data_IF_910259886411
#
_entry.id   IF_910259886411
#
_cell.length_a   1.000
_cell.length_b   1.000
_cell.length_c   1.000
_cell.angle_alpha   90.00
_cell.angle_beta   90.00
_cell.angle_gamma   90.00
#
_symmetry.space_group_name_H-M   'P 1'
#
loop_
_entity.id
_entity.type
_entity.pdbx_description
1 polymer ?
#
# COMPACT_ATOMS: atom_id res chain seq x y z
N UNK A 1 -44.92 -14.61 -58.12
CA UNK A 1 -46.18 -15.87 -57.90
C UNK A 1 -46.69 -15.83 -57.46
N UNK A 2 -47.85 -17.22 -57.11
CA UNK A 2 -48.97 -17.58 -56.72
C UNK A 2 -49.34 -17.29 -55.23
N UNK A 3 -50.47 -16.93 -55.22
CA UNK A 3 -51.56 -16.87 -53.93
C UNK A 3 -51.55 -18.16 -52.86
N UNK A 4 -51.63 -18.45 -52.23
CA UNK A 4 -53.27 -17.80 -50.98
C UNK A 4 -52.54 -17.20 -50.28
N UNK A 5 -53.50 -17.14 -48.67
CA UNK A 5 -55.09 -17.63 -48.31
C UNK A 5 -54.88 -17.03 -47.10
N UNK A 6 -56.13 -16.42 -46.33
CA UNK A 6 -57.07 -16.49 -46.14
C UNK A 6 -57.87 -16.03 -45.32
N UNK A 7 -58.58 -14.08 -45.36
CA UNK A 7 -60.15 -14.62 -44.95
C UNK A 7 -60.85 -15.06 -44.04
N UNK A 8 -61.66 -15.06 -43.15
CA UNK A 8 -62.95 -14.55 -43.06
C UNK A 8 -63.11 -14.21 -41.36
N UNK A 9 -63.97 -12.78 -41.26
CA UNK A 9 -65.31 -12.25 -40.70
C UNK A 9 -66.20 -13.32 -40.38
N UNK A 10 -67.04 -12.99 -39.46
CA UNK A 10 -67.58 -11.53 -38.37
C UNK A 10 -68.52 -11.67 -37.98
N UNK A 11 -68.68 -11.63 -36.33
CA UNK A 11 -69.94 -10.98 -35.50
C UNK A 11 -70.82 -12.47 -35.22
N UNK A 12 -72.07 -11.82 -34.87
CA UNK A 12 -72.87 -10.89 -33.68
C UNK A 12 -73.18 -11.55 -32.25
N UNK A 13 -73.37 -11.09 -31.28
CA UNK A 13 -73.97 -10.35 -30.42
C UNK A 13 -75.10 -12.04 -29.98
N UNK A 14 -74.98 -12.41 -28.09
CA UNK A 14 -76.57 -12.42 -27.35
C UNK A 14 -76.66 -12.10 -26.29
N UNK A 15 -77.19 -11.71 -25.53
CA UNK A 15 -76.60 -11.28 -24.18
C UNK A 15 -77.99 -12.59 -23.05
N UNK A 16 -77.45 -12.79 -21.59
CA UNK A 16 -78.57 -13.14 -20.49
C UNK A 16 -77.51 -13.53 -18.95
N UNK A 17 -78.53 -12.98 -18.33
CA UNK A 17 -78.90 -13.05 -17.34
C UNK A 17 -77.76 -14.44 -16.74
N UNK A 18 -77.67 -14.06 -14.63
CA UNK A 18 -78.51 -13.50 -13.93
C UNK A 18 -77.79 -13.96 -12.43
N UNK A 19 -78.43 -12.76 -11.38
CA UNK A 19 -78.06 -12.87 -10.21
C UNK A 19 -76.48 -13.61 -9.42
N UNK A 20 -75.71 -12.70 -8.60
CA UNK A 20 -75.50 -12.27 -7.45
C UNK A 20 -75.46 -13.01 -6.54
N UNK A 21 -74.38 -13.56 -5.95
CA UNK A 21 -73.96 -13.64 -4.25
C UNK A 21 -72.61 -12.86 -3.71
N UNK A 22 -73.22 -12.32 -2.19
CA UNK A 22 -72.05 -11.87 -1.61
C UNK A 22 -70.88 -12.40 -1.13
N UNK A 23 -69.94 -11.71 -0.56
CA UNK A 23 -68.62 -12.50 -0.45
C UNK A 23 -67.81 -11.40 -0.28
N UNK A 24 -67.53 -10.82 1.29
CA UNK A 24 -66.57 -9.43 2.04
C UNK A 24 -65.95 -10.74 3.06
N UNK A 25 -64.25 -10.91 2.58
CA UNK A 25 -63.52 -11.69 2.89
C UNK A 25 -62.31 -10.83 3.00
N UNK A 26 -62.25 -10.05 4.04
CA UNK A 26 -61.37 -9.19 4.69
C UNK A 26 -60.20 -9.96 4.84
N UNK A 27 -59.32 -10.61 3.98
CA UNK A 27 -58.04 -10.77 4.33
C UNK A 27 -56.73 -10.14 4.92
N UNK A 28 -57.30 -9.78 6.26
CA UNK A 28 -55.77 -8.93 7.09
C UNK A 28 -54.80 -10.24 7.07
N UNK A 29 -54.21 -10.47 6.20
CA UNK A 29 -52.60 -11.49 6.34
C UNK A 29 -52.10 -11.27 7.01
N UNK A 30 -51.74 -11.39 8.35
CA UNK A 30 -51.15 -10.90 9.41
C UNK A 30 -49.58 -11.75 8.99
N UNK A 31 -49.20 -10.72 8.06
CA UNK A 31 -48.00 -11.50 7.75
C UNK A 31 -46.81 -10.79 9.21
N UNK A 32 -46.24 -11.60 9.79
CA UNK A 32 -45.32 -11.31 11.45
C UNK A 32 -44.03 -11.53 10.67
N UNK A 33 -43.55 -10.12 10.13
CA UNK A 33 -42.13 -9.95 9.90
C UNK A 33 -41.71 -9.25 11.07
N UNK A 34 -40.81 -10.12 11.76
CA UNK A 34 -40.17 -9.76 13.24
C UNK A 34 -39.05 -8.99 13.25
N UNK A 35 -39.15 -7.83 13.61
CA UNK A 35 -37.81 -6.85 13.52
C UNK A 35 -36.30 -7.23 13.85
N UNK A 36 -35.88 -7.16 12.80
CA UNK A 36 -34.39 -6.72 12.78
C UNK A 36 -34.12 -5.40 13.67
N UNK A 37 -34.26 -5.24 14.63
CA UNK A 37 -33.87 -3.77 15.18
C UNK A 37 -32.42 -4.22 15.55
N UNK A 38 -31.97 -4.77 15.04
CA UNK A 38 -30.55 -4.75 14.89
C UNK A 38 -30.11 -3.80 13.88
N UNK A 39 -28.54 -3.46 14.35
CA UNK A 39 -27.81 -2.58 13.71
C UNK A 39 -27.35 -3.10 12.22
N UNK A 40 -28.05 -2.97 10.57
CA UNK A 40 -28.33 -3.70 9.77
C UNK A 40 -26.60 -4.02 9.53
N UNK A 41 -26.27 -4.77 8.67
CA UNK A 41 -25.25 -5.47 8.98
C UNK A 41 -24.08 -5.52 7.04
N UNK A 42 -23.04 -5.12 7.32
CA UNK A 42 -22.63 -5.16 5.66
C UNK A 42 -21.68 -5.73 6.27
N UNK A 43 -20.35 -6.42 5.30
CA UNK A 43 -19.45 -7.08 4.90
C UNK A 43 -17.99 -6.71 4.86
N UNK A 44 -17.45 -6.74 5.66
CA UNK A 44 -15.81 -6.02 5.50
C UNK A 44 -15.32 -7.59 5.08
N UNK A 45 -14.34 -7.06 3.70
CA UNK A 45 -13.58 -7.98 2.81
C UNK A 45 -11.93 -7.17 3.60
N UNK A 46 -10.96 -8.02 4.72
CA UNK A 46 -9.63 -7.54 4.43
C UNK A 46 -8.56 -8.25 3.45
N UNK A 47 -7.89 -7.20 2.89
CA UNK A 47 -7.04 -7.75 1.62
C UNK A 47 -5.32 -7.13 2.36
N UNK A 48 -4.11 -7.68 1.68
CA UNK A 48 -2.87 -7.34 1.92
C UNK A 48 -2.19 -7.58 0.82
N UNK A 49 -1.29 -5.80 0.94
CA UNK A 49 -0.65 -5.79 -0.25
C UNK A 49 0.62 -5.76 0.53
N UNK A 50 1.85 -4.92 0.08
CA UNK A 50 3.35 -4.67 -0.10
C UNK A 50 3.95 -3.52 -0.76
N UNK A 51 5.08 -2.43 -0.15
CA UNK A 51 5.95 -1.89 -0.90
C UNK A 51 7.16 -2.93 -0.93
N UNK A 52 7.48 -2.22 -2.23
CA UNK A 52 9.34 -2.89 -1.96
C UNK A 52 10.45 -3.18 -0.61
N UNK A 53 10.54 -4.30 -0.34
CA UNK A 53 11.43 -3.98 0.84
C UNK A 53 12.90 -4.13 -0.06
N UNK A 54 13.93 -3.56 1.04
CA UNK A 54 15.39 -3.41 0.86
C UNK A 54 16.35 -4.03 1.42
N UNK A 55 17.04 -4.74 0.50
CA UNK A 55 18.21 -6.03 0.99
C UNK A 55 18.02 -6.86 1.27
N UNK A 56 16.22 -7.48 0.56
CA UNK A 56 15.82 -8.72 1.29
C UNK A 56 15.21 -9.40 -0.18
N UNK A 57 15.31 -10.73 -0.37
CA UNK A 57 15.09 -11.73 -1.44
C UNK A 57 12.99 -12.06 -1.06
N UNK A 58 13.36 -12.04 0.09
CA UNK A 58 11.85 -12.36 0.67
C UNK A 58 11.50 -12.06 1.92
N UNK A 59 10.10 -11.65 2.73
CA UNK A 59 10.00 -11.27 3.77
C UNK A 59 8.99 -11.99 4.38
N UNK A 60 8.71 -12.93 4.91
CA UNK A 60 7.48 -13.75 5.20
C UNK A 60 7.09 -13.66 6.92
N UNK A 61 5.93 -12.99 6.50
CA UNK A 61 4.64 -13.19 7.90
C UNK A 61 3.45 -14.39 7.62
N UNK A 62 3.34 -14.69 8.81
CA UNK A 62 2.17 -15.21 8.82
C UNK A 62 0.87 -14.82 9.84
N UNK A 63 0.20 -14.86 9.23
CA UNK A 63 -1.22 -13.91 9.85
C UNK A 63 -2.25 -15.00 9.93
N UNK A 64 -2.52 -14.49 11.06
CA UNK A 64 -3.11 -15.45 12.17
C UNK A 64 -5.08 -14.99 12.18
N UNK A 65 -5.22 -13.38 12.55
CA UNK A 65 -6.27 -12.77 12.34
C UNK A 65 -6.58 -11.48 11.72
N UNK A 66 -7.02 -10.40 11.40
CA UNK A 66 -7.39 -9.63 11.77
C UNK A 66 -8.34 -8.89 12.51
N UNK A 67 -8.48 -8.01 13.53
CA UNK A 67 -9.38 -7.58 14.23
C UNK A 67 -9.84 -5.72 13.74
N UNK A 68 -10.65 -5.68 14.28
CA UNK A 68 -11.33 -4.56 13.80
C UNK A 68 -12.13 -3.56 15.07
N UNK A 69 -12.12 -2.48 15.23
CA UNK A 69 -12.88 -1.61 16.18
C UNK A 69 -13.34 -0.46 16.14
N UNK A 70 -14.60 0.31 17.01
CA UNK A 70 -15.46 1.19 16.11
C UNK A 70 -14.27 2.89 17.22
N UNK A 71 -13.66 2.56 17.74
CA UNK A 71 -13.04 3.58 18.70
C UNK A 71 -11.54 2.97 18.41
N UNK A 72 -10.17 4.55 18.30
CA UNK A 72 -9.06 4.87 17.47
C UNK A 72 -8.41 4.18 19.08
N UNK A 73 -9.06 4.29 20.09
CA UNK A 73 -8.49 4.52 21.31
C UNK A 73 -8.38 2.95 22.15
N UNK A 74 -8.57 1.86 21.50
CA UNK A 74 -8.85 0.60 22.13
C UNK A 74 -7.88 -0.46 22.11
N UNK A 75 -7.62 -0.66 23.47
CA UNK A 75 -6.63 -1.71 23.96
C UNK A 75 -7.16 -3.09 23.24
N UNK A 76 -5.50 -4.24 23.53
CA UNK A 76 -6.07 -5.30 22.67
C UNK A 76 -6.54 -6.38 23.45
N UNK A 77 -6.51 -6.00 24.52
CA UNK A 77 -7.83 -6.66 25.80
C UNK A 77 -9.28 -6.25 25.95
N UNK A 78 -9.67 -4.79 25.06
CA UNK A 78 -11.03 -4.34 25.16
C UNK A 78 -11.82 -5.23 24.69
N UNK A 79 -13.09 -5.46 25.31
CA UNK A 79 -14.44 -5.54 24.48
C UNK A 79 -14.95 -5.00 23.30
N UNK A 80 -15.68 -5.51 22.34
CA UNK A 80 -16.40 -4.91 21.15
C UNK A 80 -15.18 -4.87 20.20
N UNK A 81 -14.32 -5.82 19.83
CA UNK A 81 -13.40 -6.37 18.52
C UNK A 81 -14.23 -7.31 17.90
N UNK A 82 -14.79 -6.80 16.73
CA UNK A 82 -14.40 -8.16 15.36
C UNK A 82 -13.69 -8.65 15.35
N UNK A 83 -13.53 -10.20 15.27
CA UNK A 83 -12.03 -11.04 14.68
C UNK A 83 -12.70 -11.13 13.43
N UNK A 84 -11.72 -11.32 11.59
CA UNK A 84 -11.79 -11.88 10.91
C UNK A 84 -10.54 -13.15 11.07
N UNK A 85 -10.82 -14.32 11.52
CA UNK A 85 -9.93 -15.16 11.51
C UNK A 85 -9.42 -15.77 10.11
N UNK A 86 -8.23 -15.88 9.91
CA UNK A 86 -7.31 -16.62 8.83
C UNK A 86 -7.27 -17.99 8.97
N UNK A 87 -8.05 -19.33 8.78
CA UNK A 87 -7.94 -20.33 8.78
C UNK A 87 -7.87 -21.37 7.60
N UNK A 88 -6.83 -21.62 7.84
CA UNK A 88 -5.68 -21.56 8.53
C UNK A 88 -4.59 -20.72 7.98
N UNK A 89 -4.17 -20.34 9.24
CA UNK A 89 -3.05 -18.81 9.29
C UNK A 89 -2.04 -18.94 8.35
N UNK A 90 -2.07 -18.31 7.67
CA UNK A 90 -1.59 -17.65 6.70
C UNK A 90 -0.17 -17.28 6.40
N UNK A 91 0.88 -18.04 6.01
CA UNK A 91 2.25 -16.77 5.48
C UNK A 91 2.44 -16.91 4.37
N UNK A 92 2.70 -15.67 4.37
CA UNK A 92 2.64 -14.64 3.26
C UNK A 92 4.18 -14.33 2.68
N UNK A 93 5.08 -14.17 1.53
CA UNK A 93 5.78 -13.38 1.31
C UNK A 93 5.21 -11.95 0.92
N UNK A 94 5.46 -11.23 1.88
CA UNK A 94 4.99 -10.02 1.39
C UNK A 94 5.76 -9.09 -0.07
N UNK A 95 6.90 -10.01 -0.35
CA UNK A 95 7.48 -9.38 -1.43
C UNK A 95 6.70 -9.76 -2.93
N UNK A 96 6.17 -10.33 -2.84
CA UNK A 96 5.20 -10.85 -4.07
C UNK A 96 4.02 -10.20 -4.20
N UNK A 97 3.49 -9.27 -2.94
CA UNK A 97 2.77 -8.67 -2.94
C UNK A 97 2.59 -6.82 -3.54
N UNK A 98 4.25 -7.21 -4.29
CA UNK A 98 4.47 -5.61 -4.91
C UNK A 98 3.41 -5.67 -6.30
N UNK A 99 3.63 -4.14 -7.03
CA UNK A 99 2.92 -4.04 -8.45
C UNK A 99 1.58 -4.23 -8.32
N UNK A 100 1.15 -3.69 -7.26
CA UNK A 100 -0.71 -3.91 -7.15
C UNK A 100 -1.31 -5.38 -6.97
N UNK A 101 -0.32 -6.50 -6.51
CA UNK A 101 -0.84 -7.71 -6.75
C UNK A 101 -0.97 -7.78 -4.90
N UNK A 102 -2.59 -8.49 -4.90
CA UNK A 102 -3.19 -8.05 -3.61
C UNK A 102 -3.27 -9.79 -3.04
N UNK A 103 -3.94 -10.01 -1.49
CA UNK A 103 -4.22 -11.03 -1.49
C UNK A 103 -4.76 -11.52 -0.11
N UNK A 104 -6.45 -11.03 -0.28
CA UNK A 104 -7.92 -11.45 0.52
C UNK A 104 -7.09 -12.38 1.84
N UNK A 105 -7.21 -11.67 3.20
CA UNK A 105 -7.14 -12.51 4.10
C UNK A 105 -8.05 -12.69 5.02
N UNK A 106 -9.41 -12.64 4.62
CA UNK A 106 -10.58 -13.08 4.64
C UNK A 106 -11.88 -12.04 4.87
N UNK A 107 -12.92 -12.20 5.30
CA UNK A 107 -14.22 -11.54 5.21
C UNK A 107 -15.12 -12.10 6.83
N UNK A 108 -15.38 -10.87 7.24
CA UNK A 108 -16.39 -11.31 8.10
C UNK A 108 -17.97 -10.12 8.00
N UNK A 109 -19.16 -10.57 8.16
CA UNK A 109 -20.52 -10.01 8.49
C UNK A 109 -20.18 -9.13 9.77
N UNK A 110 -20.11 -7.54 9.61
CA UNK A 110 -20.24 -6.72 10.63
C UNK A 110 -21.70 -5.87 10.60
N UNK A 111 -21.60 -5.61 11.76
CA UNK A 111 -22.53 -4.59 12.18
C UNK A 111 -21.98 -2.89 11.31
N UNK A 112 -23.30 -2.59 10.50
CA UNK A 112 -23.15 -1.48 9.43
C UNK A 112 -22.53 -0.07 10.95
N UNK A 113 -21.65 0.37 10.25
CA UNK A 113 -21.02 1.52 10.94
C UNK A 113 -19.88 2.11 11.22
N UNK A 114 -19.03 2.75 12.02
CA UNK A 114 -17.37 3.40 11.74
C UNK A 114 -17.04 2.79 12.26
N UNK A 115 -15.76 2.82 11.59
CA UNK A 115 -14.53 1.66 12.40
C UNK A 115 -13.56 2.05 12.28
N UNK A 116 -12.24 2.29 13.25
CA UNK A 116 -11.49 3.43 13.67
C UNK A 116 -10.14 2.91 13.65
N UNK A 117 -9.97 1.89 14.07
CA UNK A 117 -9.17 0.67 14.23
C UNK A 117 -8.57 -0.64 14.11
N UNK A 118 -7.80 -1.14 13.58
CA UNK A 118 -7.43 -2.34 13.28
C UNK A 118 -6.04 -3.28 13.84
N UNK A 119 -6.32 -4.35 14.04
CA UNK A 119 -5.23 -4.96 14.61
C UNK A 119 -4.59 -5.84 13.63
N UNK A 120 -3.51 -6.25 12.91
CA UNK A 120 -3.19 -7.02 12.03
C UNK A 120 -2.74 -7.83 13.54
N UNK A 121 -2.91 -9.32 13.70
CA UNK A 121 -2.61 -10.26 14.53
C UNK A 121 -1.25 -11.30 14.01
N UNK A 122 0.04 -11.35 13.88
CA UNK A 122 0.62 -12.20 13.15
C UNK A 122 0.88 -13.66 14.30
N UNK A 123 1.28 -15.02 14.09
CA UNK A 123 1.29 -15.77 14.43
C UNK A 123 2.64 -15.64 15.09
N UNK A 124 3.19 -16.57 15.87
CA UNK A 124 4.55 -16.55 16.87
C UNK A 124 5.55 -17.51 15.90
N UNK A 125 6.47 -17.64 16.07
CA UNK A 125 7.49 -18.35 15.60
C UNK A 125 7.79 -19.34 16.62
N UNK A 126 7.74 -20.71 16.84
CA UNK A 126 7.58 -21.99 18.14
C UNK A 126 7.98 -23.06 17.44
N UNK A 127 9.61 -23.45 17.86
CA UNK A 127 10.72 -24.45 17.66
C UNK A 127 11.55 -23.97 17.39
N UNK A 128 12.28 -24.94 16.66
CA UNK A 128 13.23 -25.08 15.88
C UNK A 128 13.40 -25.55 14.40
N UNK A 129 14.15 -25.55 13.27
CA UNK A 129 14.50 -25.47 11.96
C UNK A 129 13.30 -24.28 11.33
N UNK A 130 13.62 -24.39 9.82
CA UNK A 130 12.37 -23.82 9.48
C UNK A 130 11.23 -23.57 9.82
N UNK A 131 10.64 -25.35 9.37
CA UNK A 131 9.12 -25.69 9.68
C UNK A 131 8.68 -24.36 11.77
N UNK A 132 9.48 -23.33 12.05
CA UNK A 132 9.52 -23.23 13.22
C UNK A 132 9.04 -22.13 12.86
N UNK A 133 9.49 -21.07 11.85
CA UNK A 133 9.41 -19.72 11.13
C UNK A 133 8.14 -19.17 10.41
N UNK A 134 7.55 -19.07 11.47
CA UNK A 134 6.08 -18.18 11.06
C UNK A 134 6.31 -16.95 10.85
N UNK A 135 7.15 -16.13 11.24
CA UNK A 135 7.64 -14.84 10.64
C UNK A 135 9.41 -15.07 10.41
N UNK A 136 9.85 -14.66 9.06
CA UNK A 136 10.95 -14.55 8.61
C UNK A 136 11.78 -13.53 7.56
N UNK A 137 12.64 -13.85 7.33
CA UNK A 137 13.38 -12.79 6.17
C UNK A 137 14.73 -14.10 5.51
N UNK A 138 14.50 -13.43 4.61
CA UNK A 138 15.80 -14.00 3.57
C UNK A 138 16.76 -13.08 2.68
N UNK A 139 17.57 -12.88 4.02
CA UNK A 139 19.04 -11.22 3.39
C UNK A 139 19.25 -11.66 2.11
N UNK A 140 19.43 -10.71 1.14
CA UNK A 140 20.35 -10.81 -0.25
C UNK A 140 21.82 -11.39 0.35
N UNK A 141 21.56 -13.01 -0.31
CA UNK A 141 22.70 -13.70 -0.22
C UNK A 141 23.23 -14.45 0.64
N UNK A 142 21.72 -14.45 1.92
CA UNK A 142 21.96 -14.83 2.90
C UNK A 142 21.01 -16.03 3.24
N UNK A 143 21.42 -17.46 3.92
CA UNK A 143 19.99 -18.22 4.26
C UNK A 143 18.81 -17.46 5.07
N UNK A 144 17.44 -18.16 5.21
CA UNK A 144 16.46 -17.66 5.84
C UNK A 144 16.37 -17.74 7.17
N UNK A 145 16.41 -16.45 7.82
CA UNK A 145 16.58 -15.99 9.16
C UNK A 145 14.88 -15.54 10.21
N UNK A 146 15.04 -15.97 11.28
CA UNK A 146 13.93 -15.59 12.39
C UNK A 146 14.01 -13.97 12.15
N UNK A 147 12.57 -13.23 12.16
CA UNK A 147 12.03 -12.36 12.51
C UNK A 147 11.52 -12.03 13.82
N UNK A 148 12.24 -11.42 14.46
CA UNK A 148 11.40 -10.93 15.98
C UNK A 148 10.30 -10.23 15.84
N UNK A 149 9.15 -10.54 16.49
CA UNK A 149 7.94 -9.98 15.96
C UNK A 149 6.80 -10.09 17.05
N UNK A 150 7.58 -9.56 18.03
CA UNK A 150 6.95 -9.33 19.59
C UNK A 150 5.30 -8.14 19.95
N UNK A 151 5.63 -7.36 19.23
CA UNK A 151 4.18 -6.63 19.74
C UNK A 151 2.99 -7.07 18.25
N UNK A 152 3.49 -7.63 17.94
CA UNK A 152 2.60 -7.98 16.31
C UNK A 152 1.66 -9.56 16.75
N UNK A 153 2.99 -9.87 17.38
CA UNK A 153 2.16 -11.35 18.28
C UNK A 153 1.37 -11.00 19.72
N UNK A 154 1.72 -10.34 20.18
CA UNK A 154 1.17 -9.76 21.87
C UNK A 154 -0.13 -9.22 21.41
N UNK A 155 -0.09 -8.47 20.49
CA UNK A 155 -1.26 -7.18 20.70
C UNK A 155 -1.96 -6.47 19.40
N UNK A 156 -1.48 -7.69 18.30
CA UNK A 156 -1.63 -7.09 17.09
C UNK A 156 -0.99 -5.98 16.32
N UNK A 157 -0.27 -5.98 15.46
CA UNK A 157 -0.14 -4.61 14.63
C UNK A 157 -1.13 -3.38 14.93
N UNK A 158 -1.22 -2.32 15.54
CA UNK A 158 -2.40 -1.13 15.60
C UNK A 158 -2.14 -0.16 14.51
N UNK A 159 -2.92 -0.37 13.54
CA UNK A 159 -3.12 0.79 12.57
C UNK A 159 -4.43 1.75 12.82
N UNK A 160 -4.46 2.81 13.56
CA UNK A 160 -5.66 3.92 12.87
C UNK A 160 -6.21 4.20 11.33
N UNK A 161 -7.00 4.18 11.92
CA UNK A 161 -7.93 4.12 9.92
C UNK A 161 -9.21 4.03 10.39
N UNK A 162 -10.21 5.24 9.88
CA UNK A 162 -11.30 5.78 9.53
C UNK A 162 -11.42 5.04 8.53
N UNK A 163 -12.72 3.72 8.63
CA UNK A 163 -13.28 3.40 6.96
C UNK A 163 -15.08 3.29 7.91
N UNK A 164 -15.98 2.95 6.88
CA UNK A 164 -17.05 2.93 7.28
C UNK A 164 -17.72 2.35 6.54
N UNK A 165 -18.44 0.67 7.55
CA UNK A 165 -18.87 -0.32 6.66
C UNK A 165 -20.60 0.26 6.50
N UNK A 166 -20.93 0.09 5.08
CA UNK A 166 -22.47 0.02 4.94
C UNK A 166 -23.40 -0.77 5.00
N UNK A 167 -24.88 -0.76 5.18
CA UNK A 167 -25.43 -1.48 5.06
C UNK A 167 -25.59 -2.62 4.01
N UNK A 168 -25.70 -3.65 3.86
CA UNK A 168 -25.67 -4.79 2.61
C UNK A 168 -24.73 -4.20 1.44
N UNK A 169 -23.55 -3.61 1.98
CA UNK A 169 -22.48 -3.51 1.00
C UNK A 169 -21.17 -4.26 1.32
N UNK A 170 -20.28 -4.81 0.62
CA UNK A 170 -19.41 -4.88 0.59
C UNK A 170 -18.13 -3.54 0.51
N UNK A 171 -17.20 -3.75 1.44
CA UNK A 171 -16.49 -3.05 2.15
C UNK A 171 -15.31 -3.76 1.86
N UNK A 172 -14.21 -3.19 1.25
CA UNK A 172 -12.98 -3.81 0.49
C UNK A 172 -11.93 -2.90 1.29
N UNK A 173 -11.05 -3.71 2.38
CA UNK A 173 -10.38 -2.87 3.33
C UNK A 173 -8.60 -3.14 2.72
N UNK A 174 -7.97 -2.98 1.74
CA UNK A 174 -6.40 -3.36 1.87
C UNK A 174 -5.21 -2.87 3.02
N UNK A 175 -4.53 -3.93 3.79
CA UNK A 175 -3.78 -3.79 4.35
C UNK A 175 -2.04 -3.42 3.28
N UNK A 176 -1.91 -2.03 3.74
CA UNK A 176 -0.58 -2.04 2.72
C UNK A 176 0.30 -2.08 3.58
N UNK A 177 1.26 -3.17 3.70
CA UNK A 177 2.59 -2.83 4.54
C UNK A 177 3.59 -2.53 3.72
N UNK A 178 4.69 -2.28 4.72
CA UNK A 178 6.15 -1.63 4.38
C UNK A 178 6.88 -2.39 4.59
N UNK A 179 7.20 -3.48 3.71
CA UNK A 179 8.41 -3.82 4.25
C UNK A 179 9.57 -3.50 4.30
N UNK A 180 10.46 -2.79 3.76
CA UNK A 180 11.61 -1.68 3.47
C UNK A 180 12.01 -0.91 5.09
N UNK A 181 10.40 -0.69 5.24
CA UNK A 181 10.80 0.40 6.60
C UNK A 181 9.92 -0.65 8.14
N UNK A 182 9.52 -1.68 7.30
CA UNK A 182 9.30 -2.54 8.78
C UNK A 182 10.69 -3.19 9.23
N UNK A 183 11.18 -4.01 8.10
CA UNK A 183 12.28 -4.54 8.69
C UNK A 183 13.51 -4.19 8.98
N UNK A 184 14.15 -4.26 10.47
CA UNK A 184 15.50 -3.54 10.87
C UNK A 184 16.73 -4.32 11.31
N UNK A 185 17.93 -4.53 10.45
CA UNK A 185 18.78 -5.50 11.49
C UNK A 185 19.15 -4.74 12.81
N UNK A 186 19.42 -5.69 12.84
CA UNK A 186 20.29 -5.81 14.65
C UNK A 186 22.12 -6.00 14.28
N UNK A 187 22.57 -5.27 14.99
CA UNK A 187 24.24 -5.16 15.16
C UNK A 187 24.78 -6.19 15.34
N UNK A 188 23.60 -7.34 16.33
CA UNK A 188 24.25 -8.97 16.24
C UNK A 188 23.62 -9.84 15.10
N UNK A 189 23.38 -9.46 14.13
CA UNK A 189 22.98 -10.27 12.81
C UNK A 189 21.63 -10.17 13.20
N UNK A 190 21.06 -10.45 13.75
CA UNK A 190 19.22 -10.87 13.64
C UNK A 190 18.40 -9.72 13.70
N UNK A 191 16.94 -10.09 13.28
CA UNK A 191 16.26 -9.17 12.48
C UNK A 191 15.10 -8.95 13.03
N UNK A 192 14.48 -7.68 13.19
CA UNK A 192 13.18 -7.29 14.14
C UNK A 192 12.34 -6.52 13.40
N UNK A 193 11.18 -6.87 13.34
CA UNK A 193 9.52 -5.89 12.84
C UNK A 193 9.93 -5.02 13.88
N UNK A 194 9.49 -3.33 13.06
CA UNK A 194 8.92 -2.16 13.78
C UNK A 194 8.08 -1.86 12.47
N UNK A 195 6.89 -2.27 12.44
CA UNK A 195 6.14 -2.28 11.61
C UNK A 195 5.59 -1.03 11.29
N UNK A 196 5.30 -0.82 9.95
CA UNK A 196 4.77 0.14 9.03
C UNK A 196 4.05 -0.32 8.42
N UNK A 197 2.63 0.17 8.52
CA UNK A 197 1.29 -0.80 8.05
C UNK A 197 0.45 0.39 7.66
N UNK A 198 -0.40 0.75 7.16
CA UNK A 198 -1.43 1.57 6.79
C UNK A 198 -2.58 0.94 6.51
N UNK A 199 -4.22 1.49 6.63
CA UNK A 199 -5.68 0.69 5.99
C UNK A 199 -6.20 1.47 4.90
N UNK A 200 -6.36 1.22 3.93
CA UNK A 200 -6.57 1.73 2.24
C UNK A 200 -7.96 1.28 2.37
N UNK A 201 -8.64 2.02 2.34
CA UNK A 201 -10.73 1.83 1.43
C UNK A 201 -10.64 1.30 0.18
N UNK A 202 -11.09 0.46 -0.92
CA UNK A 202 -11.19 0.54 -2.17
C UNK A 202 -11.96 1.28 -2.72
N UNK A 203 -13.18 1.23 -1.65
CA UNK A 203 -14.32 2.26 -2.12
C UNK A 203 -13.81 3.67 -2.61
N UNK A 204 -13.11 4.20 -2.39
CA UNK A 204 -12.19 4.92 -2.15
C UNK A 204 -10.58 5.49 -3.00
N UNK A 205 -10.76 4.70 -3.51
CA UNK A 205 -8.91 4.55 -4.01
C UNK A 205 -8.97 4.32 -5.97
N UNK A 206 -8.06 4.73 -6.52
CA UNK A 206 -7.55 4.32 -7.88
C UNK A 206 -6.37 3.93 -7.64
N UNK A 207 -5.59 3.57 -8.86
CA UNK A 207 -4.24 3.39 -9.55
C UNK A 207 -3.62 4.17 -10.48
N UNK A 208 -2.65 4.40 -9.95
CA UNK A 208 -1.13 5.04 -11.01
C UNK A 208 -0.55 3.85 -11.84
N UNK A 209 0.12 3.76 -13.21
CA UNK A 209 0.42 3.22 -13.70
C UNK A 209 1.63 3.54 -14.93
N UNK A 210 2.58 2.94 -15.19
CA UNK A 210 3.08 3.39 -16.16
C UNK A 210 4.40 2.28 -16.31
N UNK A 211 4.96 2.45 -17.78
CA UNK A 211 6.78 1.59 -17.81
C UNK A 211 7.88 3.08 -17.55
N UNK A 212 8.66 2.29 -17.54
CA UNK A 212 10.06 3.15 -17.72
C UNK A 212 11.28 2.43 -18.14
N UNK A 213 12.02 3.32 -19.14
CA UNK A 213 12.73 2.67 -20.03
C UNK A 213 14.20 2.47 -19.10
N UNK A 214 14.47 0.65 -19.54
CA UNK A 214 15.96 -0.20 -19.05
C UNK A 214 15.78 0.30 -17.88
N UNK A 215 15.05 0.09 -16.50
CA UNK A 215 15.09 0.44 -15.49
C UNK A 215 14.18 -0.64 -14.74
N UNK A 216 14.45 -2.00 -15.27
CA UNK A 216 13.69 -3.23 -13.80
C UNK A 216 14.49 -3.04 -13.03
N UNK A 217 13.31 -3.40 -11.38
CA UNK A 217 13.71 -3.51 -9.97
C UNK A 217 14.18 -1.94 -9.85
N UNK A 218 13.27 -1.19 -10.47
CA UNK A 218 13.26 0.37 -10.12
C UNK A 218 12.26 0.31 -8.96
N UNK A 219 12.07 1.44 -8.15
CA UNK A 219 11.49 1.51 -6.75
C UNK A 219 10.50 2.81 -7.39
N UNK A 220 9.32 3.12 -7.23
CA UNK A 220 8.67 4.00 -7.91
C UNK A 220 7.36 4.54 -6.51
N UNK A 221 7.51 5.43 -6.25
CA UNK A 221 6.64 6.26 -5.44
C UNK A 221 5.52 6.92 -5.67
N UNK A 222 4.03 6.73 -4.83
CA UNK A 222 3.43 8.30 -5.26
C UNK A 222 3.72 8.57 -3.88
N UNK A 223 3.84 10.22 -3.76
CA UNK A 223 4.07 10.95 -2.77
C UNK A 223 3.23 12.01 -2.63
N UNK A 224 2.73 12.65 -1.58
CA UNK A 224 2.19 13.94 -1.61
C UNK A 224 2.76 14.74 -0.45
N UNK A 225 2.98 16.16 -0.86
CA UNK A 225 4.03 17.02 -0.17
C UNK A 225 4.88 16.54 0.35
N UNK A 226 6.33 15.16 0.01
CA UNK A 226 7.21 14.92 0.39
C UNK A 226 7.07 13.66 1.37
N UNK A 227 6.19 12.55 1.20
CA UNK A 227 5.74 11.87 1.94
C UNK A 227 4.70 10.77 1.19
N UNK A 228 5.92 9.76 0.75
CA UNK A 228 5.31 8.98 0.54
C UNK A 228 3.85 8.03 0.90
N UNK A 229 2.95 8.14 -0.53
CA UNK A 229 1.45 7.43 0.48
C UNK A 229 0.85 6.36 -0.36
N UNK A 230 2.34 5.26 -1.25
CA UNK A 230 2.21 4.41 -1.92
C UNK A 230 3.10 4.00 -2.44
N UNK A 231 3.82 2.99 -2.47
CA UNK A 231 5.33 2.40 -3.35
C UNK A 231 5.15 0.75 -3.86
N UNK A 232 5.68 1.09 -4.92
CA UNK A 232 5.92 -0.30 -5.81
C UNK A 232 7.41 -0.61 -6.42
N UNK A 233 7.66 -1.84 -6.19
CA UNK A 233 8.62 -2.10 -7.54
C UNK A 233 8.64 -2.15 -9.26
N UNK A 234 8.85 -1.78 -9.74
CA UNK A 234 8.78 -2.17 -11.16
C UNK A 234 9.37 -3.42 -11.60
N UNK A 235 8.67 -3.79 -12.84
CA UNK A 235 9.20 -5.31 -13.12
C UNK A 235 9.91 -5.81 -13.90
N UNK A 236 10.63 -6.89 -14.86
CA UNK A 236 11.26 -7.15 -15.49
C UNK A 236 11.88 -6.45 -16.62
N UNK A 237 10.47 -5.34 -17.44
CA UNK A 237 10.36 -5.21 -18.25
C UNK A 237 10.37 -3.22 -17.99
N UNK A 238 10.58 -2.94 -16.55
CA UNK A 238 10.10 -1.75 -16.16
C UNK A 238 8.55 -1.57 -16.36
N UNK A 239 7.85 -2.31 -15.97
CA UNK A 239 6.40 -1.74 -15.78
C UNK A 239 5.88 -1.64 -14.48
N UNK A 240 4.95 -0.68 -14.02
CA UNK A 240 4.89 -0.67 -12.60
C UNK A 240 3.64 -0.66 -12.43
N UNK A 241 2.77 -1.05 -11.22
CA UNK A 241 1.35 -0.69 -10.66
C UNK A 241 1.18 0.06 -9.19
N UNK A 242 0.85 1.31 -9.10
CA UNK A 242 0.65 2.20 -7.73
C UNK A 242 -0.86 1.73 -7.54
N UNK A 243 -1.25 0.93 -6.67
CA UNK A 243 -2.46 0.28 -6.00
C UNK A 243 -2.59 -0.01 -4.78
N UNK A 244 -2.99 0.16 -3.82
CA UNK A 244 -4.57 1.25 -3.94
C UNK A 244 -3.65 2.74 -3.17
N UNK A 245 -4.53 4.09 -4.06
CA UNK A 245 -3.89 4.69 -3.94
C UNK A 245 -5.21 5.62 -3.53
N UNK A 246 -5.45 6.38 -1.96
CA UNK A 246 -6.64 7.46 -1.79
C UNK A 246 -6.37 7.97 -3.13
N UNK A 247 -7.59 8.68 -3.47
CA UNK A 247 -8.44 9.42 -4.92
C UNK A 247 -8.19 10.83 -4.94
N UNK A 248 -7.96 11.47 -5.65
CA UNK A 248 -7.45 12.75 -5.56
C UNK A 248 -8.46 14.41 -5.74
N UNK A 249 -9.87 13.58 -5.27
CA UNK A 249 -11.13 14.06 -4.86
C UNK A 249 -11.09 14.63 -3.43
N UNK A 250 -10.78 13.69 -2.46
CA UNK A 250 -10.40 13.79 -1.33
C UNK A 250 -9.36 14.31 -0.71
N UNK A 251 -7.85 13.46 -1.65
CA UNK A 251 -6.75 13.66 -0.50
C UNK A 251 -5.89 14.71 -1.66
N UNK A 252 -6.55 15.02 -2.86
CA UNK A 252 -5.45 15.37 -3.92
C UNK A 252 -4.39 14.72 -4.45
N UNK A 253 -4.14 15.39 -5.89
CA UNK A 253 -3.10 14.73 -6.93
C UNK A 253 -1.75 13.99 -6.30
N UNK A 254 -1.55 12.68 -6.75
CA UNK A 254 -0.30 12.53 -6.40
C UNK A 254 1.23 13.18 -7.28
N UNK A 255 2.54 13.11 -6.69
CA UNK A 255 3.56 13.28 -7.55
C UNK A 255 4.05 11.61 -7.64
N UNK A 256 4.75 11.40 -9.01
CA UNK A 256 5.34 10.22 -8.87
C UNK A 256 6.49 10.06 -8.92
N UNK A 257 7.52 9.64 -8.50
CA UNK A 257 8.62 9.40 -8.19
C UNK A 257 9.48 8.06 -8.24
N UNK A 258 10.42 7.84 -9.55
CA UNK A 258 10.67 6.57 -10.03
C UNK A 258 11.89 7.06 -9.93
N UNK A 259 13.12 6.22 -9.08
CA UNK A 259 14.34 5.33 -8.17
C UNK A 259 15.25 4.07 -8.72
N UNK A 260 15.23 4.06 -10.08
CA UNK A 260 15.74 3.11 -10.45
C UNK A 260 17.09 2.66 -9.22
N UNK A 261 17.67 1.06 -9.53
CA UNK A 261 18.34 0.28 -8.52
C UNK A 261 19.54 1.18 -9.30
N UNK A 262 20.69 0.89 -8.77
CA UNK A 262 21.98 1.49 -9.00
C UNK A 262 22.70 0.84 -10.30
N UNK A 263 22.46 -1.02 -10.00
CA UNK A 263 22.86 -1.48 -11.26
C UNK A 263 21.86 -0.94 -12.75
N UNK A 264 21.02 0.00 -13.09
CA UNK A 264 20.26 0.58 -13.68
C UNK A 264 21.00 1.73 -14.44
N UNK A 265 22.04 2.19 -13.67
CA UNK A 265 22.87 3.39 -13.89
C UNK A 265 22.28 4.81 -14.59
N UNK A 266 20.81 4.94 -13.83
CA UNK A 266 19.78 5.90 -14.27
C UNK A 266 19.95 7.31 -13.19
N UNK A 267 19.37 8.48 -13.60
CA UNK A 267 18.61 8.85 -12.53
C UNK A 267 17.42 9.30 -12.31
N UNK A 268 16.84 9.60 -11.01
CA UNK A 268 15.29 9.64 -11.02
C UNK A 268 14.56 10.64 -11.65
N UNK A 269 13.35 10.15 -11.83
CA UNK A 269 12.26 10.62 -12.91
C UNK A 269 11.13 11.03 -11.76
N UNK A 270 10.68 12.36 -12.45
CA UNK A 270 9.09 12.76 -11.45
C UNK A 270 8.24 12.92 -12.34
N UNK A 271 7.01 12.53 -11.99
CA UNK A 271 6.23 13.01 -12.77
C UNK A 271 4.76 14.06 -11.90
N UNK A 272 4.58 15.07 -12.25
CA UNK A 272 4.26 15.51 -10.99
C UNK A 272 2.47 16.42 -11.48
N UNK A 273 1.73 16.27 -10.20
CA UNK A 273 -0.10 16.40 -10.34
C UNK A 273 -0.57 15.09 -10.90
N UNK A 274 -0.09 14.31 -11.06
CA UNK A 274 -0.75 13.00 -11.46
C UNK A 274 -2.01 12.92 -10.83
N UNK A 275 -3.55 12.77 -11.35
CA UNK A 275 -4.83 12.35 -10.92
C UNK A 275 -4.98 11.18 -10.54
N UNK A 276 -5.57 10.90 -9.38
CA UNK A 276 -6.05 9.32 -8.89
C UNK A 276 -7.13 9.22 -8.92
N UNK A 277 -7.98 8.40 -9.52
CA UNK A 277 -9.64 8.07 -9.74
C UNK A 277 -10.11 7.01 -9.90
N UNK A 278 -10.95 6.75 -9.09
CA UNK A 278 -11.75 5.31 -8.72
C UNK A 278 -11.99 4.88 -9.66
N UNK A 279 -11.76 3.02 -10.05
CA UNK A 279 -12.12 2.39 -11.15
C UNK A 279 -11.56 2.65 -12.21
N UNK A 280 -10.38 3.78 -12.63
CA UNK A 280 -9.94 4.23 -13.27
C UNK A 280 -8.32 4.64 -13.35
N UNK A 281 -8.11 3.11 -13.62
CA UNK A 281 -6.04 3.78 -13.72
C UNK A 281 -5.37 4.89 -14.75
N UNK A 282 -4.80 5.40 -14.11
CA UNK A 282 -3.75 6.87 -14.58
C UNK A 282 -2.41 6.63 -15.33
N UNK A 283 -2.52 6.51 -16.66
CA UNK A 283 -1.26 5.81 -17.19
C UNK A 283 -0.42 7.22 -16.52
N UNK A 284 1.15 7.05 -16.70
CA UNK A 284 1.77 8.53 -17.25
C UNK A 284 2.60 8.07 -17.58
N UNK A 285 2.76 6.44 -18.09
CA UNK A 285 3.86 5.98 -19.27
C UNK A 285 3.11 5.02 -20.23
N UNK A 286 3.41 4.64 -21.01
CA UNK A 286 3.06 3.15 -21.71
C UNK A 286 4.78 1.93 -22.67
N UNK A 287 4.56 0.96 -22.58
CA UNK A 287 5.25 0.37 -23.16
C UNK A 287 5.91 0.72 -24.57
N UNK A 288 5.04 1.55 -25.15
CA UNK A 288 4.58 2.91 -26.84
C UNK A 288 5.91 3.84 -26.51
N UNK A 289 5.40 4.00 -25.48
CA UNK A 289 6.11 5.76 -24.87
C UNK A 289 6.72 5.78 -22.96
N UNK A 290 7.39 4.97 -23.30
CA UNK A 290 8.12 5.07 -21.81
C UNK A 290 9.30 6.30 -21.26
N UNK A 291 8.77 5.69 -19.82
CA UNK A 291 9.63 7.37 -19.61
C UNK A 291 11.28 6.67 -19.36
N UNK A 292 12.00 7.83 -20.25
CA UNK A 292 13.56 7.50 -20.05
C UNK A 292 14.44 8.64 -19.53
N UNK A 293 15.13 8.11 -18.25
CA UNK A 293 15.63 8.51 -18.03
C UNK A 293 17.08 8.91 -18.10
N UNK A 294 17.92 9.87 -17.80
CA UNK A 294 19.33 10.04 -18.56
C UNK A 294 19.95 9.19 -17.52
N UNK A 295 21.36 9.23 -17.81
CA UNK A 295 22.47 8.33 -17.42
C UNK A 295 22.94 8.77 -16.22
N UNK A 296 23.37 8.16 -14.99
CA UNK A 296 24.19 8.28 -13.85
C UNK A 296 24.49 7.34 -12.96
N UNK A 297 25.91 7.87 -12.53
CA UNK A 297 26.64 7.28 -11.57
C UNK A 297 25.82 7.12 -9.82
N UNK A 298 26.07 6.48 -9.03
CA UNK A 298 25.25 6.56 -7.91
C UNK A 298 26.12 6.43 -6.34
N UNK A 299 26.16 6.73 -5.10
CA UNK A 299 26.45 7.07 -4.18
C UNK A 299 25.98 6.51 -3.01
N UNK A 300 26.55 6.16 -1.89
CA UNK A 300 25.91 5.90 -0.61
C UNK A 300 26.29 7.24 0.10
N UNK A 301 25.25 6.80 0.97
CA UNK A 301 24.80 7.49 2.46
C UNK A 301 25.06 7.08 3.49
N UNK A 302 25.67 7.39 4.56
CA UNK A 302 25.47 6.14 5.30
C UNK A 302 26.29 6.79 7.12
N UNK A 303 25.81 6.01 8.26
CA UNK A 303 27.16 6.77 9.43
C UNK A 303 25.57 6.07 10.68
N UNK A 304 25.94 6.65 11.71
CA UNK A 304 25.43 6.07 12.98
C UNK A 304 24.52 7.09 13.59
N UNK A 305 23.31 6.86 14.73
CA UNK A 305 22.79 7.76 14.91
C UNK A 305 22.85 7.03 16.66
N UNK A 306 23.38 8.72 17.35
CA UNK A 306 23.44 8.27 18.90
C UNK A 306 22.48 8.77 19.60
N UNK A 307 22.02 8.64 20.59
CA UNK A 307 21.78 6.99 20.98
C UNK A 307 21.41 6.16 20.27
N UNK A 308 21.56 4.52 20.18
CA UNK A 308 21.25 3.80 19.49
C UNK A 308 19.21 3.44 19.62
N UNK A 309 18.88 3.92 21.11
CA UNK A 309 17.76 4.05 21.61
C UNK A 309 17.12 5.17 21.16
N UNK A 310 17.75 5.82 20.46
CA UNK A 310 16.81 6.85 19.54
C UNK A 310 15.69 6.30 18.47
N UNK A 311 16.53 4.96 17.83
CA UNK A 311 15.87 4.33 16.68
C UNK A 311 15.05 4.82 15.56
N UNK A 312 16.12 5.80 15.54
CA UNK A 312 16.05 6.43 14.18
C UNK A 312 15.26 5.97 13.05
N UNK A 313 13.85 6.25 11.93
CA UNK A 313 14.29 6.18 10.51
C UNK A 313 14.56 7.22 9.87
N UNK A 314 15.31 7.08 8.86
CA UNK A 314 16.28 8.10 7.96
C UNK A 314 15.96 8.16 6.31
N UNK A 315 15.06 8.76 5.47
CA UNK A 315 15.29 9.27 4.78
C UNK A 315 15.88 10.77 3.92
N UNK A 316 16.39 10.18 3.02
CA UNK A 316 17.10 11.03 1.91
C UNK A 316 16.12 11.71 0.79
N UNK A 317 16.01 13.34 1.06
CA UNK A 317 14.96 13.98 0.38
C UNK A 317 15.22 14.80 -0.81
N UNK A 318 15.31 15.09 -1.84
CA UNK A 318 15.43 15.90 -2.79
C UNK A 318 14.83 16.73 -3.45
N UNK A 319 15.28 18.15 -3.36
CA UNK A 319 14.82 19.36 -4.04
C UNK A 319 14.75 19.45 -5.36
N UNK A 320 13.80 19.10 -6.31
CA UNK A 320 13.26 19.67 -7.59
C UNK A 320 12.27 20.56 -7.36
N UNK A 321 12.48 21.26 -8.03
CA UNK A 321 11.80 22.29 -8.95
C UNK A 321 10.54 22.97 -7.80
N UNK A 322 11.34 23.33 -6.60
CA UNK A 322 10.40 23.54 -5.74
C UNK A 322 9.80 22.41 -4.45
N UNK A 323 9.76 21.17 -5.32
CA UNK A 323 9.02 19.66 -4.29
C UNK A 323 9.77 18.95 -3.94
N UNK A 324 9.88 18.73 -2.60
CA UNK A 324 10.41 17.63 -1.35
C UNK A 324 10.05 16.63 -2.09
N UNK A 325 11.11 15.63 -2.64
CA UNK A 325 10.93 13.57 -2.85
C UNK A 325 12.13 13.39 -2.20
N UNK A 326 11.34 12.19 -1.47
CA UNK A 326 11.81 10.86 -1.20
C UNK A 326 12.93 9.63 -1.93
N UNK A 327 13.56 9.97 -1.78
CA UNK A 327 14.11 8.87 -2.96
C UNK A 327 15.17 7.63 -2.40
N UNK A 328 15.44 7.59 -0.92
CA UNK A 328 15.11 6.46 -0.50
C UNK A 328 14.91 6.95 0.99
N UNK A 329 14.73 5.50 1.79
CA UNK A 329 14.50 5.20 2.96
C UNK A 329 15.02 4.63 3.79
N UNK A 330 15.29 4.39 5.17
CA UNK A 330 16.27 3.47 5.76
C UNK A 330 15.83 3.19 7.75
N UNK A 331 16.19 2.17 8.51
CA UNK A 331 15.79 2.52 9.41
C UNK A 331 17.89 2.00 10.08
N UNK A 332 17.68 3.37 11.44
CA UNK A 332 18.87 2.98 12.40
C UNK A 332 19.09 1.28 13.02
N UNK A 333 20.26 0.39 12.84
CA UNK A 333 20.14 -0.43 13.60
C UNK A 333 19.54 -0.34 14.92
N UNK A 334 18.96 -0.97 15.84
CA UNK A 334 18.40 -0.68 17.13
C UNK A 334 19.47 -0.74 18.20
N UNK A 335 20.72 -1.01 18.02
CA UNK A 335 21.48 -1.34 19.12
C UNK A 335 22.96 -0.92 18.68
N UNK A 336 23.52 -0.37 17.65
CA UNK A 336 24.42 0.22 17.01
C UNK A 336 24.23 1.59 17.01
N UNK A 337 22.73 2.05 16.11
CA UNK A 337 22.48 3.48 15.27
C UNK A 337 23.00 3.04 14.38
N UNK A 338 23.78 1.84 13.41
CA UNK A 338 24.20 2.34 12.52
C UNK A 338 23.23 1.96 11.59
N UNK A 339 23.37 3.11 10.01
CA UNK A 339 22.24 3.06 9.00
C UNK A 339 22.93 3.16 7.77
N UNK A 340 22.20 2.61 6.07
CA UNK A 340 22.66 2.60 5.09
C UNK A 340 21.45 3.19 4.58
N UNK A 341 21.20 3.89 3.23
CA UNK A 341 20.20 4.46 2.84
C UNK A 341 19.78 3.53 2.03
N UNK A 342 20.38 2.76 1.52
CA UNK A 342 20.39 1.02 1.21
C UNK A 342 21.43 0.40 1.61
N UNK A 343 21.08 -1.19 2.15
CA UNK A 343 21.89 -1.77 2.80
C UNK A 343 23.25 -2.24 1.30
N UNK A 344 22.67 -2.69 0.80
CA UNK A 344 23.41 -3.80 0.03
C UNK A 344 23.55 -3.21 -1.36
N UNK A 345 23.19 -2.06 -1.76
CA UNK A 345 23.65 -0.87 -2.75
C UNK A 345 23.83 0.11 -2.54
N UNK A 346 24.36 1.12 -3.37
CA UNK A 346 24.85 2.38 -3.31
C UNK A 346 23.28 3.09 -3.95
N UNK A 347 22.67 4.28 -3.38
CA UNK A 347 21.23 5.19 -3.11
C UNK A 347 20.98 5.82 -3.74
N UNK A 348 21.69 6.59 -3.87
CA UNK A 348 21.84 8.02 -4.34
C UNK A 348 22.08 8.36 -6.07
N UNK A 349 21.21 9.05 -6.78
CA UNK A 349 21.80 9.65 -8.32
C UNK A 349 22.45 10.45 -8.42
N UNK A 350 23.95 10.39 -8.98
CA UNK A 350 24.47 11.60 -8.93
C UNK A 350 24.40 13.06 -9.84
N UNK A 351 23.64 12.14 -11.03
CA UNK A 351 23.19 13.37 -11.81
C UNK A 351 21.76 14.05 -12.00
N UNK A 352 21.32 14.88 -12.37
CA UNK A 352 19.79 15.34 -12.34
C UNK A 352 18.70 14.99 -12.78
N UNK A 353 18.06 14.76 -11.42
CA UNK A 353 16.62 13.95 -11.65
C UNK A 353 15.84 14.87 -12.86
N UNK A 354 14.97 14.09 -13.62
CA UNK A 354 14.26 15.10 -14.72
C UNK A 354 12.64 14.56 -14.37
N UNK A 355 12.32 15.82 -14.57
CA UNK A 355 10.74 16.46 -14.08
C UNK A 355 10.01 17.00 -15.17
N UNK A 356 8.97 16.36 -14.95
CA UNK A 356 7.80 17.14 -15.84
C UNK A 356 6.21 17.11 -14.97
N UNK A 357 5.21 17.42 -15.68
CA UNK A 357 3.64 17.92 -15.33
C UNK A 357 2.91 16.99 -16.03
N UNK A 358 2.11 16.35 -15.05
CA UNK A 358 0.98 14.99 -15.86
C UNK A 358 0.05 15.50 -16.87
N UNK A 359 0.48 15.06 -18.04
CA UNK A 359 -0.65 15.73 -19.16
C UNK A 359 -1.09 13.67 -19.59
N UNK A 360 -2.01 14.11 -19.94
CA UNK A 360 -2.89 12.53 -20.89
C UNK A 360 -2.47 12.29 -22.17
N UNK A 361 -1.42 13.50 -22.56
CA UNK A 361 -0.76 13.14 -24.04
C UNK A 361 0.55 12.46 -23.42
N UNK A 362 1.01 11.19 -24.16
CA UNK A 362 2.14 10.72 -23.91
C UNK A 362 2.87 11.01 -25.26
N UNK A 363 4.34 10.52 -24.95
CA UNK A 363 5.19 10.80 -23.85
C UNK A 363 4.66 11.68 -22.86
N UNK A 364 4.98 12.10 -21.48
CA UNK A 364 5.10 13.39 -21.01
C UNK A 364 6.51 13.95 -21.00
N UNK A 365 6.81 14.95 -21.07
CA UNK A 365 8.30 15.80 -21.35
C UNK A 365 8.79 15.82 -20.03
N UNK A 366 9.74 15.03 -19.80
CA UNK A 366 10.84 15.85 -18.89
C UNK A 366 11.65 16.72 -18.99
N UNK A 367 11.49 17.59 -18.04
CA UNK A 367 13.53 18.25 -18.52
C UNK A 367 14.15 17.98 -16.95
N UNK A 368 15.28 18.07 -16.93
CA UNK A 368 16.30 18.35 -16.08
C UNK A 368 16.49 19.05 -15.26
N UNK A 369 16.61 18.98 -13.90
CA UNK A 369 16.69 19.91 -12.61
C UNK A 369 18.11 20.07 -12.45
N UNK A 370 18.95 20.63 -12.86
CA UNK A 370 20.41 20.83 -12.69
C UNK A 370 20.50 21.42 -11.47
N UNK A 371 19.89 21.97 -10.80
CA UNK A 371 20.06 22.43 -9.29
C UNK A 371 20.01 21.41 -8.57
N UNK A 372 19.33 20.19 -8.54
CA UNK A 372 18.94 19.35 -7.65
C UNK A 372 19.91 18.05 -7.49
N UNK A 373 21.22 18.51 -8.78
CA UNK A 373 22.15 16.98 -9.10
C UNK A 373 23.09 16.73 -8.18
N UNK A 374 22.93 15.64 -7.62
CA UNK A 374 23.66 15.02 -6.59
C UNK A 374 23.23 15.42 -4.88
N UNK A 375 22.28 16.74 -4.96
CA UNK A 375 22.24 17.22 -3.82
C UNK A 375 21.21 16.75 -2.73
N UNK A 376 21.15 16.27 -1.88
CA UNK A 376 20.21 15.77 -0.99
C UNK A 376 19.81 16.23 0.54
N UNK A 377 18.91 16.05 0.75
CA UNK A 377 18.81 16.37 2.74
C UNK A 377 18.23 15.27 3.07
N UNK A 378 19.55 14.89 4.03
CA UNK A 378 19.01 13.85 5.05
C UNK A 378 18.26 14.15 6.26
N UNK A 379 17.47 13.50 6.36
CA UNK A 379 16.04 13.75 7.95
C UNK A 379 16.52 12.46 8.35
N UNK A 380 16.38 12.55 9.65
CA UNK A 380 16.34 11.63 10.38
C UNK A 380 15.38 12.09 11.66
N UNK A 381 14.46 10.82 11.67
CA UNK A 381 13.29 11.31 13.02
C UNK A 381 13.24 10.22 13.92
N UNK A 382 13.63 10.38 15.45
CA UNK A 382 13.62 9.10 16.37
C UNK A 382 12.23 8.94 16.53
N UNK A 383 12.23 7.55 17.39
CA UNK A 383 11.26 6.81 17.80
C UNK A 383 10.31 7.74 18.79
N UNK A 384 10.85 8.87 19.44
CA UNK A 384 9.84 10.10 20.15
C UNK A 384 9.45 11.41 19.54
N UNK A 385 9.75 11.09 17.77
CA UNK A 385 9.68 12.24 16.95
C UNK A 385 10.37 13.38 16.89
N UNK A 386 11.17 13.48 17.46
CA UNK A 386 12.45 14.69 17.02
C UNK A 386 12.65 14.46 15.77
N UNK A 387 12.95 15.68 15.29
CA UNK A 387 13.54 15.31 14.16
C UNK A 387 14.64 16.26 13.65
N UNK A 388 16.02 15.29 12.84
CA UNK A 388 16.96 16.11 12.46
C UNK A 388 17.21 16.29 10.99
N UNK A 389 17.62 17.23 10.07
CA UNK A 389 17.73 17.39 9.02
C UNK A 389 19.47 17.76 8.24
N UNK A 390 20.25 17.54 7.79
CA UNK A 390 21.53 17.80 7.48
C UNK A 390 21.58 17.20 5.73
N UNK A 391 22.76 18.70 5.43
CA UNK A 391 22.31 18.52 3.78
C UNK A 391 24.14 17.19 3.51
N UNK A 392 23.21 16.15 2.18
CA UNK A 392 24.62 15.64 1.70
C UNK A 392 24.48 15.53 0.50
N UNK A 393 26.08 16.49 0.15
CA UNK A 393 26.49 16.47 -1.56
C UNK A 393 27.31 15.32 -1.83
N UNK A 394 26.93 14.74 -2.67
CA UNK A 394 27.03 13.28 -3.66
C UNK A 394 27.92 13.41 -4.67
N UNK A 395 28.24 14.41 -5.62
CA UNK A 395 28.70 14.86 -6.63
C UNK A 395 30.25 14.31 -6.67
N UNK A 396 31.00 14.45 -5.69
CA UNK A 396 32.29 13.59 -5.71
C UNK A 396 32.56 12.32 -5.02
N UNK A 397 31.94 11.66 -3.98
CA UNK A 397 32.03 11.02 -3.05
C UNK A 397 30.59 10.31 -2.16
N UNK A 398 31.18 8.97 -1.68
CA UNK A 398 30.31 8.76 -0.45
C UNK A 398 29.92 9.55 0.50
N UNK A 399 29.23 9.34 1.20
CA UNK A 399 28.96 10.66 2.63
C UNK A 399 28.58 9.83 4.03
N UNK A 400 29.53 10.07 4.80
CA UNK A 400 29.35 9.69 5.97
C UNK A 400 28.64 10.78 6.84
N UNK A 401 27.71 10.66 7.52
CA UNK A 401 26.76 11.28 7.86
C UNK A 401 26.28 11.21 9.42
N UNK A 402 26.56 11.72 10.24
CA UNK A 402 25.96 11.21 11.89
C UNK A 402 25.02 11.74 12.49
N UNK A 403 24.07 11.19 13.70
CA UNK A 403 22.61 12.19 14.38
C UNK A 403 22.96 11.80 15.83
N UNK A 404 22.88 12.65 16.31
CA UNK A 404 22.61 12.75 17.92
C UNK A 404 21.32 13.37 18.59
N UNK A 405 20.48 12.56 19.09
CA UNK A 405 19.09 13.24 19.29
C UNK A 405 19.19 13.17 21.29
#
# INVERSE_FOLDING_TARGET
MRRPTVSVLSNPSAPLRLLALSGVLALAACGGGGGDDGPGRGTLQVSMTDAPACGFNNVFVTVNKVRVHSSASAEASAGGWVDIDVVPARRIDLLSLTNGVMTVLGQAALPAGNYQQVRLVLDANRGSGASALANSVVPVGGAEQPLDTPSAVQSGIKINRSFTVARDTLTDLVLDFDACKSVVTRGNGTYGLKPVVTAIPMTVSGEVNGVVAAAPGARVYAERNGVVVKSTVADANGSFRLSPIEQSSTAGPVDVVVVPGAANAKAAGIVRGVPVVVGTPTAISTAAAPLTLPASTYRRVSGAVAPASAEATLRALQLVNGGTFEIAATAAASDTGAYSLFATEPALPVAAPVVGTYQAALPIPLSPDGAAAGKYSIQATSVSGAVQTQPADVNIADVLLNFSF
#
